data_IF_151351312189
#
_entry.id   IF_151351312189
#
_cell.length_a   1.000
_cell.length_b   1.000
_cell.length_c   1.000
_cell.angle_alpha   90.00
_cell.angle_beta   90.00
_cell.angle_gamma   90.00
#
_symmetry.space_group_name_H-M   'P 1'
#
loop_
_entity.id
_entity.type
_entity.pdbx_description
1 polymer ?
#
# COMPACT_ATOMS: atom_id res chain seq x y z
N UNK A 1 7.23 22.78 8.64
CA UNK A 1 7.32 21.70 8.97
C UNK A 1 7.66 21.85 10.68
N UNK A 2 8.20 23.05 10.95
CA UNK A 2 8.50 23.11 12.82
C UNK A 2 8.05 25.10 12.86
N UNK A 3 7.41 24.59 13.44
CA UNK A 3 6.78 26.14 14.04
C UNK A 3 6.79 26.29 15.53
N UNK A 4 6.36 28.04 16.10
CA UNK A 4 5.83 28.18 17.30
C UNK A 4 4.57 28.62 17.53
N UNK A 5 3.71 27.99 18.69
CA UNK A 5 2.75 28.27 18.59
C UNK A 5 2.69 29.37 19.92
N UNK A 6 1.26 29.86 20.20
CA UNK A 6 0.67 30.55 21.51
C UNK A 6 1.82 31.47 21.65
N UNK A 7 2.01 32.63 20.68
CA UNK A 7 3.19 33.98 20.86
C UNK A 7 2.04 34.70 21.17
N UNK A 8 2.33 36.01 21.83
CA UNK A 8 1.18 37.02 22.39
C UNK A 8 1.59 37.13 23.66
N UNK A 9 0.36 37.28 23.98
CA UNK A 9 -0.07 38.10 25.57
C UNK A 9 -0.14 35.97 26.18
N UNK A 10 -0.97 36.71 27.12
CA UNK A 10 -1.52 35.63 28.34
C UNK A 10 -2.92 35.19 27.60
N UNK A 11 -3.64 35.66 27.19
CA UNK A 11 -4.52 35.61 26.17
C UNK A 11 -4.65 34.29 25.23
N UNK A 12 -3.14 34.19 24.73
CA UNK A 12 -2.88 33.75 23.31
C UNK A 12 -2.50 32.56 23.85
N UNK A 13 -2.32 31.64 24.82
CA UNK A 13 -1.94 30.52 25.14
C UNK A 13 -0.31 30.48 25.89
N UNK A 14 -0.06 29.49 25.61
CA UNK A 14 1.41 28.97 26.11
C UNK A 14 2.23 28.64 24.71
N UNK A 15 3.63 29.49 24.84
CA UNK A 15 4.55 29.36 23.82
C UNK A 15 4.89 28.30 23.72
N UNK A 16 5.10 27.49 22.57
CA UNK A 16 5.78 26.16 22.74
C UNK A 16 6.12 25.46 21.25
N UNK A 17 6.72 25.19 20.35
CA UNK A 17 7.00 24.36 19.39
C UNK A 17 6.47 23.16 19.31
N UNK A 18 5.98 23.63 17.57
CA UNK A 18 4.79 23.10 17.08
C UNK A 18 5.26 22.42 15.53
N UNK A 19 4.18 21.72 15.11
CA UNK A 19 4.32 21.62 13.49
C UNK A 19 3.32 20.73 12.90
N UNK A 20 3.68 21.16 11.45
CA UNK A 20 2.62 20.38 10.21
C UNK A 20 2.81 19.15 10.18
N UNK A 21 2.34 18.37 10.11
CA UNK A 21 2.74 17.20 8.94
C UNK A 21 1.45 16.56 7.81
N UNK A 22 1.83 16.63 7.00
CA UNK A 22 0.20 15.79 5.63
C UNK A 22 -0.59 15.20 6.40
N UNK A 23 -1.72 15.17 5.85
CA UNK A 23 -3.14 14.63 6.96
C UNK A 23 -3.19 12.98 6.58
N UNK A 24 -2.90 12.64 5.49
CA UNK A 24 -2.67 11.20 4.77
C UNK A 24 -1.13 10.71 6.43
N UNK A 25 -0.40 11.30 7.01
CA UNK A 25 0.65 10.59 8.07
C UNK A 25 0.07 11.02 9.24
N UNK A 26 -1.67 11.62 9.48
CA UNK A 26 -2.10 11.48 10.91
C UNK A 26 -2.66 10.11 11.36
N UNK A 27 -2.53 9.57 12.90
CA UNK A 27 -2.43 8.61 12.99
C UNK A 27 -4.34 8.63 12.96
N UNK A 28 -4.95 9.46 12.99
CA UNK A 28 -6.55 9.15 12.86
C UNK A 28 -6.73 8.43 11.43
N UNK A 29 -6.00 8.49 10.30
CA UNK A 29 -5.74 7.84 9.07
C UNK A 29 -6.04 6.54 9.02
N UNK A 30 -4.49 5.86 10.02
CA UNK A 30 -4.43 4.92 10.45
C UNK A 30 -5.70 4.13 10.74
N UNK A 31 -6.48 5.07 12.01
CA UNK A 31 -7.59 4.32 12.58
C UNK A 31 -8.25 4.44 11.84
N UNK A 32 -8.55 5.12 10.43
CA UNK A 32 -9.77 5.04 9.53
C UNK A 32 -9.57 3.76 8.79
N UNK A 33 -8.18 3.22 8.49
CA UNK A 33 -8.10 2.62 7.56
C UNK A 33 -8.25 0.96 8.22
N UNK A 34 -8.20 0.93 9.41
CA UNK A 34 -8.03 -0.59 10.47
C UNK A 34 -9.11 -0.35 11.37
N UNK A 35 -10.10 0.61 11.58
CA UNK A 35 -11.31 0.41 11.97
C UNK A 35 -12.81 -0.76 11.76
N UNK A 36 -13.18 -1.10 12.14
CA UNK A 36 -14.29 -2.23 12.35
C UNK A 36 -15.31 -1.42 11.58
N UNK A 37 -15.97 -0.44 12.88
CA UNK A 37 -16.93 0.00 12.60
C UNK A 37 -16.59 1.39 13.79
N UNK A 38 -18.09 2.22 14.03
CA UNK A 38 -17.39 3.50 14.17
C UNK A 38 -17.50 3.12 15.99
N UNK A 39 -17.78 2.00 16.60
CA UNK A 39 -17.69 1.98 17.94
C UNK A 39 -16.53 1.90 17.82
N UNK A 40 -15.75 0.88 17.32
CA UNK A 40 -14.14 0.10 17.20
C UNK A 40 -13.43 1.54 17.15
N UNK A 41 -13.92 2.11 15.84
CA UNK A 41 -13.10 2.74 15.72
C UNK A 41 -13.24 4.66 16.72
N UNK A 42 -13.97 4.85 17.55
CA UNK A 42 -13.80 5.36 19.11
C UNK A 42 -12.82 5.20 20.26
N UNK A 43 -13.01 3.53 20.36
CA UNK A 43 -11.96 2.98 21.03
C UNK A 43 -10.71 2.85 20.70
N UNK A 44 -10.18 3.23 19.45
CA UNK A 44 -9.03 3.35 19.05
C UNK A 44 -8.79 4.97 18.92
N UNK A 45 -9.48 5.75 18.98
CA UNK A 45 -9.53 7.24 18.95
C UNK A 45 -8.95 7.91 20.64
N UNK A 46 -9.54 7.20 21.53
CA UNK A 46 -9.56 7.53 22.76
C UNK A 46 -8.09 7.04 22.83
N UNK A 47 -7.66 6.35 22.74
CA UNK A 47 -6.24 5.37 22.77
C UNK A 47 -5.41 6.33 22.21
N UNK A 48 -5.41 6.90 21.94
CA UNK A 48 -4.04 8.00 21.13
C UNK A 48 -3.67 9.19 22.05
N UNK A 49 -2.83 8.83 22.40
CA UNK A 49 -1.28 9.18 23.00
C UNK A 49 -0.82 10.57 22.71
N UNK A 50 -1.97 12.11 22.99
CA UNK A 50 -1.23 13.00 22.81
C UNK A 50 -0.20 13.81 23.29
N UNK A 51 0.04 13.69 24.41
CA UNK A 51 1.12 14.22 25.47
C UNK A 51 1.56 13.53 26.35
N UNK A 52 2.46 13.88 27.38
CA UNK A 52 3.13 13.49 28.50
C UNK A 52 2.92 14.40 29.59
N UNK A 53 2.62 14.33 30.75
CA UNK A 53 2.20 14.72 32.03
C UNK A 53 4.18 15.63 32.08
N UNK A 54 4.19 15.69 33.51
CA UNK A 54 5.30 16.56 34.29
C UNK A 54 5.63 14.79 35.41
N UNK A 55 5.28 14.17 35.20
CA UNK A 55 5.72 12.87 35.97
C UNK A 55 5.65 11.76 34.67
N UNK A 56 5.61 11.89 33.33
CA UNK A 56 5.65 11.27 32.43
C UNK A 56 4.86 10.22 32.07
N UNK A 57 3.59 10.37 32.50
CA UNK A 57 2.34 9.75 32.24
C UNK A 57 1.85 10.26 30.87
N UNK A 58 1.19 9.39 30.43
CA UNK A 58 0.63 9.78 29.16
C UNK A 58 -0.61 9.84 29.29
N UNK A 59 -1.03 11.41 28.66
CA UNK A 59 -2.30 12.11 28.08
C UNK A 59 -3.15 11.71 26.61
N UNK A 60 -4.17 11.10 26.97
CA UNK A 60 -4.87 10.15 26.18
C UNK A 60 -5.72 11.40 25.35
N UNK A 61 -6.14 10.85 24.21
CA UNK A 61 -7.91 12.01 23.73
C UNK A 61 -9.06 11.37 24.48
N UNK A 62 -9.05 10.31 25.29
CA UNK A 62 -9.85 10.08 26.38
C UNK A 62 -9.64 10.97 27.55
N UNK A 63 -8.85 11.40 28.30
CA UNK A 63 -8.11 11.77 29.18
C UNK A 63 -8.88 13.65 29.02
N UNK A 64 -8.38 14.07 27.87
CA UNK A 64 -9.16 15.02 27.12
C UNK A 64 -10.75 15.53 26.37
N UNK A 65 -11.43 14.19 26.94
CA UNK A 65 -12.98 13.92 27.08
C UNK A 65 -13.23 14.74 25.07
N UNK A 66 -12.02 14.23 24.01
CA UNK A 66 -12.58 14.88 22.58
C UNK A 66 -12.53 13.07 21.77
N UNK A 67 -12.62 12.35 22.15
CA UNK A 67 -12.57 10.88 21.48
C UNK A 67 -14.00 10.65 20.90
N UNK A 68 -15.07 11.47 21.48
CA UNK A 68 -16.40 11.21 20.87
C UNK A 68 -16.63 12.24 19.56
N UNK A 69 -15.67 13.81 20.40
CA UNK A 69 -15.57 14.65 19.23
C UNK A 69 -15.08 14.31 17.71
N UNK A 70 -13.56 14.14 18.25
CA UNK A 70 -13.12 13.14 17.13
C UNK A 70 -13.99 12.65 15.82
N UNK A 71 -14.81 11.53 16.97
CA UNK A 71 -15.35 9.85 16.04
C UNK A 71 -16.44 11.09 15.15
N UNK A 72 -17.27 11.79 15.65
CA UNK A 72 -18.60 12.79 15.58
C UNK A 72 -18.19 12.78 14.06
N UNK A 73 -16.84 13.71 13.80
CA UNK A 73 -16.48 14.53 12.70
C UNK A 73 -16.09 13.35 11.57
N UNK A 74 -15.72 11.52 11.80
CA UNK A 74 -15.48 10.70 11.27
C UNK A 74 -16.80 10.23 10.67
N UNK A 75 -18.14 10.18 11.09
CA UNK A 75 -19.36 9.57 10.52
C UNK A 75 -19.87 9.47 9.17
N UNK A 76 -19.50 10.55 8.42
CA UNK A 76 -19.39 10.84 7.26
C UNK A 76 -18.25 9.52 6.48
N UNK A 77 -16.72 10.05 6.93
CA UNK A 77 -15.75 9.73 6.29
C UNK A 77 -14.77 8.25 6.85
N UNK A 78 -16.32 7.44 7.47
CA UNK A 78 -16.08 6.16 7.50
C UNK A 78 -16.48 5.31 6.38
N UNK A 79 -17.03 5.86 5.72
CA UNK A 79 -17.96 4.96 4.77
C UNK A 79 -17.57 5.02 3.60
N UNK A 80 -17.10 3.83 2.80
CA UNK A 80 -16.45 3.93 1.42
C UNK A 80 -16.74 4.53 0.49
N UNK A 81 -16.08 5.19 -0.41
CA UNK A 81 -16.47 5.80 -1.72
C UNK A 81 -16.63 4.52 -2.70
N UNK A 82 -18.04 4.63 -3.73
CA UNK A 82 -18.35 3.48 -4.59
C UNK A 82 -17.87 4.27 -5.98
N UNK A 83 -16.83 4.09 -6.74
CA UNK A 83 -16.55 4.43 -8.59
C UNK A 83 -16.44 3.47 -8.87
N UNK A 84 -16.20 3.36 -10.44
CA UNK A 84 -16.12 2.64 -11.13
C UNK A 84 -14.40 2.75 -12.26
N UNK A 85 -14.45 1.78 -12.62
CA UNK A 85 -13.01 1.82 -13.54
C UNK A 85 -13.73 2.45 -14.86
N UNK A 86 -13.02 2.30 -16.01
CA UNK A 86 -12.98 2.85 -17.10
C UNK A 86 -13.48 2.10 -17.75
N UNK A 87 -14.16 0.98 -17.68
CA UNK A 87 -15.05 -0.27 -17.83
C UNK A 87 -16.25 -0.64 -17.32
N UNK A 88 -16.61 0.00 -16.35
CA UNK A 88 -17.81 -0.38 -15.47
C UNK A 88 -17.48 -1.08 -14.11
N UNK A 89 -16.58 -2.04 -13.93
CA UNK A 89 -16.08 -2.23 -12.96
C UNK A 89 -16.35 -1.86 -11.89
N UNK A 90 -16.38 -2.20 -10.58
CA UNK A 90 -16.92 -1.77 -9.22
C UNK A 90 -15.81 -1.46 -8.02
N UNK A 91 -15.09 0.30 -7.74
CA UNK A 91 -14.26 0.45 -6.99
C UNK A 91 -14.72 0.56 -6.04
N UNK A 92 -13.68 0.61 -4.67
CA UNK A 92 -13.87 0.99 -3.81
C UNK A 92 -12.50 2.18 -3.28
N UNK A 93 -12.65 3.33 -3.44
CA UNK A 93 -11.67 3.83 -2.90
C UNK A 93 -11.97 4.76 -1.20
N UNK A 94 -11.07 4.39 -0.26
CA UNK A 94 -11.18 4.58 1.05
C UNK A 94 -10.34 4.35 2.05
N UNK A 95 -9.65 5.18 2.48
CA UNK A 95 -8.60 5.84 3.41
C UNK A 95 -7.75 5.57 2.99
N UNK A 96 -6.27 6.25 3.09
CA UNK A 96 -4.63 6.17 2.74
C UNK A 96 -3.95 6.35 3.57
N UNK A 97 -3.74 5.71 4.48
CA UNK A 97 -2.55 5.56 5.54
C UNK A 97 -0.98 5.47 4.62
N UNK A 98 -0.10 6.39 5.42
CA UNK A 98 1.38 6.02 4.82
C UNK A 98 1.84 4.30 5.21
N UNK A 99 2.21 3.94 4.44
CA UNK A 99 3.06 2.94 4.50
C UNK A 99 4.43 2.42 4.95
N UNK A 100 5.11 3.37 5.77
CA UNK A 100 6.67 3.45 6.12
C UNK A 100 5.75 3.52 7.20
N UNK A 101 4.84 4.66 7.90
CA UNK A 101 4.74 5.06 9.69
C UNK A 101 3.29 4.60 9.76
N UNK A 102 2.85 3.79 9.08
CA UNK A 102 1.36 3.98 9.23
C UNK A 102 1.42 1.79 8.66
N UNK A 103 -0.02 1.52 7.70
CA UNK A 103 0.03 0.09 7.42
C UNK A 103 -0.07 0.04 5.98
N UNK A 104 -0.18 1.39 5.25
CA UNK A 104 -0.28 1.38 3.85
C UNK A 104 -0.89 0.92 2.80
N UNK A 105 -2.74 0.87 3.24
CA UNK A 105 -3.67 0.04 2.69
C UNK A 105 -4.98 0.96 2.80
N UNK A 106 -6.39 0.35 1.83
CA UNK A 106 -7.32 0.79 2.03
C UNK A 106 -7.76 0.20 3.15
N UNK A 107 -9.15 0.72 3.44
CA UNK A 107 -10.17 0.50 4.73
C UNK A 107 -10.23 -0.81 4.78
N UNK A 108 -10.15 -1.54 6.15
CA UNK A 108 -10.75 -3.06 6.75
C UNK A 108 -12.28 -2.81 6.30
N UNK A 109 -13.20 -1.88 6.20
CA UNK A 109 -14.56 -1.41 5.73
C UNK A 109 -14.44 -1.86 4.78
N UNK A 110 -14.10 -0.97 3.28
CA UNK A 110 -14.16 -1.35 2.30
C UNK A 110 -13.74 -2.74 1.46
N UNK A 111 -12.81 -2.98 2.20
CA UNK A 111 -12.41 -5.09 1.98
C UNK A 111 -13.54 -5.81 2.58
N UNK A 112 -13.76 -5.55 3.75
CA UNK A 112 -15.10 -6.16 4.27
C UNK A 112 -16.29 -6.33 3.67
N UNK A 113 -17.10 -5.13 2.82
CA UNK A 113 -18.21 -4.69 1.90
C UNK A 113 -17.72 -5.56 0.84
N UNK A 114 -16.51 -5.19 -0.10
CA UNK A 114 -16.24 -5.86 -1.23
C UNK A 114 -16.03 -7.39 -1.15
N UNK A 115 -15.56 -8.01 0.04
CA UNK A 115 -15.42 -9.74 -0.37
C UNK A 115 -17.09 -9.90 0.21
N UNK A 116 -18.17 -9.28 0.53
CA UNK A 116 -19.61 -9.33 0.30
C UNK A 116 -20.64 -9.29 -0.85
N UNK A 117 -19.78 -8.89 -1.46
CA UNK A 117 -20.77 -8.40 -3.03
C UNK A 117 -20.19 -9.06 -3.90
N UNK A 118 -19.29 -9.20 -4.10
CA UNK A 118 -18.16 -9.99 -4.92
C UNK A 118 -17.34 -11.10 -4.98
N UNK A 119 -17.42 -11.87 -6.27
CA UNK A 119 -17.34 -13.44 -5.62
C UNK A 119 -15.34 -13.46 -5.82
N UNK A 120 -14.97 -11.88 -6.51
CA UNK A 120 -12.96 -11.67 -6.29
C UNK A 120 -13.38 -10.29 -5.50
N UNK A 121 -12.09 -9.67 -4.58
CA UNK A 121 -12.43 -9.09 -4.09
C UNK A 121 -10.57 -8.81 -4.19
N UNK A 122 -10.56 -7.91 -5.36
CA UNK A 122 -8.70 -7.22 -5.16
C UNK A 122 -8.62 -5.79 -4.50
N UNK A 123 -7.58 -6.05 -3.53
CA UNK A 123 -6.98 -5.22 -2.92
C UNK A 123 -5.34 -4.65 -3.39
N UNK A 124 -4.56 -3.84 -2.72
CA UNK A 124 -3.55 -3.78 -2.91
C UNK A 124 -2.80 -3.13 -1.48
N UNK A 125 -1.22 -3.06 -1.40
CA UNK A 125 -0.63 -2.51 -0.58
C UNK A 125 0.69 -1.49 -1.24
N UNK A 126 1.06 -0.59 0.02
CA UNK A 126 1.76 0.41 -0.72
C UNK A 126 3.48 0.08 -0.67
N UNK A 127 4.11 0.15 -1.14
CA UNK A 127 5.58 -0.15 -1.38
C UNK A 127 5.90 -1.73 -1.38
N UNK A 128 6.98 -2.39 -2.11
CA UNK A 128 7.28 -3.56 -2.46
C UNK A 128 6.65 -4.86 -0.71
N UNK A 129 6.78 -6.06 -1.56
CA UNK A 129 6.52 -6.80 -0.43
C UNK A 129 6.99 -7.08 1.15
N UNK A 130 8.13 -6.02 0.65
CA UNK A 130 8.91 -6.33 2.10
C UNK A 130 8.05 -5.56 3.20
N UNK A 131 7.39 -4.17 2.79
CA UNK A 131 6.57 -3.42 3.63
C UNK A 131 5.39 -3.51 3.57
N UNK A 132 4.85 -3.51 2.14
CA UNK A 132 3.32 -3.46 2.01
C UNK A 132 2.81 -4.88 2.12
N UNK A 133 3.32 -6.07 1.50
CA UNK A 133 2.80 -6.75 2.07
C UNK A 133 2.52 -7.86 3.15
N UNK A 134 4.31 -7.41 3.76
CA UNK A 134 4.02 -7.59 5.81
C UNK A 134 3.26 -7.03 6.54
N UNK A 135 3.00 -6.27 6.58
CA UNK A 135 2.27 -5.27 7.35
C UNK A 135 0.36 -5.71 6.78
N UNK A 136 0.51 -5.95 5.29
CA UNK A 136 -1.10 -6.54 5.55
C UNK A 136 -1.40 -7.39 5.62
N UNK A 137 -0.43 -8.81 5.65
CA UNK A 137 -0.12 -9.94 6.56
C UNK A 137 -0.24 -9.83 7.59
N UNK A 138 1.05 -9.13 8.36
CA UNK A 138 0.82 -9.60 9.53
C UNK A 138 -0.44 -8.55 10.49
N UNK A 139 -0.43 -7.45 9.95
CA UNK A 139 -1.24 -6.48 10.71
C UNK A 139 -2.88 -6.46 10.21
N UNK A 140 -2.91 -6.42 9.31
CA UNK A 140 -4.21 -5.92 8.68
C UNK A 140 -5.44 -7.22 8.34
N UNK A 141 -4.42 -8.10 7.95
CA UNK A 141 -5.59 -9.80 8.44
C UNK A 141 -5.63 -10.05 9.67
N UNK A 142 -4.66 -9.93 10.59
CA UNK A 142 -5.12 -10.18 12.00
C UNK A 142 -6.11 -9.42 12.65
N UNK A 143 -6.17 -7.83 11.84
CA UNK A 143 -7.10 -6.73 12.88
C UNK A 143 -8.71 -7.37 11.72
N UNK A 144 -8.14 -7.37 10.65
CA UNK A 144 -9.94 -7.94 9.71
C UNK A 144 -10.58 -9.01 10.04
N UNK A 145 -9.43 -9.96 10.35
CA UNK A 145 -9.98 -11.50 10.30
C UNK A 145 -9.98 -12.07 8.78
N UNK A 146 -9.80 -10.98 7.70
CA UNK A 146 -9.78 -11.40 5.99
C UNK A 146 -8.39 -12.42 6.27
N UNK A 147 -8.43 -13.49 5.04
CA UNK A 147 -7.35 -14.21 4.43
C UNK A 147 -7.20 -14.65 3.08
N UNK A 148 -6.22 -13.60 2.54
CA UNK A 148 -6.14 -13.52 1.19
C UNK A 148 -6.15 -15.18 0.39
N UNK A 149 -6.29 -14.96 -0.51
CA UNK A 149 -6.34 -16.07 -1.30
C UNK A 149 -5.32 -16.74 -2.15
N UNK A 150 -5.29 -15.50 -3.05
CA UNK A 150 -4.02 -15.47 -4.07
C UNK A 150 -3.17 -14.09 -3.60
N UNK A 151 -1.87 -13.81 -4.07
CA UNK A 151 -0.99 -13.00 -3.97
C UNK A 151 -0.50 -12.50 -5.24
N UNK A 152 -0.48 -11.31 -5.86
CA UNK A 152 0.17 -10.98 -7.12
C UNK A 152 1.23 -10.14 -6.96
N UNK A 153 2.25 -10.36 -7.43
CA UNK A 153 3.62 -9.48 -6.89
C UNK A 153 4.25 -8.71 -8.55
N UNK A 154 3.34 -7.43 -8.46
CA UNK A 154 3.65 -6.58 -9.78
C UNK A 154 5.75 -6.44 -10.49
N UNK A 155 5.97 -6.60 -11.54
CA UNK A 155 7.07 -6.41 -12.06
C UNK A 155 7.07 -5.88 -13.89
N UNK A 156 7.84 -5.09 -13.54
CA UNK A 156 8.56 -4.60 -14.88
C UNK A 156 9.85 -5.00 -15.69
N UNK A 157 10.34 -4.95 -16.48
CA UNK A 157 11.55 -5.70 -17.02
C UNK A 157 12.69 -4.31 -16.90
N UNK A 158 12.04 -3.21 -17.20
CA UNK A 158 12.90 -1.56 -16.44
C UNK A 158 13.43 -1.79 -15.19
N UNK A 159 11.89 -2.30 -14.04
CA UNK A 159 12.25 -2.19 -12.79
C UNK A 159 13.38 -3.22 -12.27
N UNK A 160 13.54 -4.29 -13.21
CA UNK A 160 14.50 -5.73 -12.65
C UNK A 160 15.94 -4.94 -13.37
N UNK A 161 16.01 -4.21 -14.65
CA UNK A 161 17.43 -4.04 -15.31
C UNK A 161 17.83 -2.91 -14.00
N UNK A 162 16.94 -1.55 -13.21
CA UNK A 162 17.69 -0.93 -12.33
C UNK A 162 18.20 -1.70 -11.33
N UNK A 163 16.88 -2.62 -10.72
CA UNK A 163 17.52 -2.98 -9.38
C UNK A 163 18.99 -4.39 -9.82
N UNK A 164 18.71 -4.74 -11.29
CA UNK A 164 20.50 -5.14 -11.67
C UNK A 164 21.70 -4.40 -11.86
N UNK A 165 21.20 -3.21 -11.14
CA UNK A 165 22.55 -2.55 -11.57
C UNK A 165 22.35 -1.55 -12.42
N UNK A 166 21.46 -1.22 -13.15
CA UNK A 166 21.14 -0.26 -14.34
C UNK A 166 21.49 1.10 -13.52
N UNK A 167 21.82 1.92 -14.83
CA UNK A 167 22.48 3.53 -14.17
C UNK A 167 21.21 3.79 -13.18
N UNK A 168 21.90 5.04 -12.62
CA UNK A 168 21.14 5.84 -11.99
C UNK A 168 19.94 7.05 -12.39
N UNK A 169 18.54 6.44 -12.29
CA UNK A 169 17.48 6.78 -12.53
C UNK A 169 17.19 8.42 -11.64
N UNK A 170 16.82 9.49 -12.74
CA UNK A 170 16.97 10.91 -11.92
C UNK A 170 15.36 11.47 -12.33
N UNK A 171 14.83 11.96 -11.62
CA UNK A 171 13.28 12.91 -12.13
C UNK A 171 13.82 13.62 -13.43
N UNK A 172 13.29 13.56 -14.35
CA UNK A 172 13.32 14.76 -15.93
C UNK A 172 14.56 14.66 -16.31
N UNK A 173 14.88 13.53 -16.18
CA UNK A 173 16.72 12.99 -17.59
C UNK A 173 15.73 12.11 -17.71
N UNK A 174 16.08 12.15 -19.48
CA UNK A 174 15.88 10.62 -20.04
C UNK A 174 16.27 9.02 -19.82
N UNK A 175 15.89 8.09 -19.61
CA UNK A 175 15.97 7.08 -19.13
C UNK A 175 17.60 6.70 -20.49
N UNK A 176 18.76 5.97 -19.78
CA UNK A 176 19.81 5.68 -20.01
C UNK A 176 19.30 4.57 -21.48
N UNK A 177 20.00 3.91 -22.23
CA UNK A 177 19.96 2.90 -23.46
C UNK A 177 19.53 1.56 -22.83
N UNK A 178 19.98 1.22 -21.47
CA UNK A 178 20.23 -0.04 -20.93
C UNK A 178 18.93 -0.20 -20.37
N UNK A 179 17.82 0.63 -20.22
CA UNK A 179 16.43 1.07 -20.01
C UNK A 179 15.70 0.89 -20.91
N UNK A 180 15.80 1.08 -22.25
CA UNK A 180 15.20 1.01 -23.91
C UNK A 180 15.47 0.19 -24.43
N UNK A 181 16.49 -0.60 -24.43
CA UNK A 181 17.48 -1.98 -25.19
C UNK A 181 17.15 -3.02 -24.36
N UNK A 182 17.13 -3.95 -25.53
CA UNK A 182 17.38 -5.39 -24.67
C UNK A 182 18.79 -5.60 -23.69
N UNK A 183 18.79 -5.85 -22.38
CA UNK A 183 19.76 -5.98 -21.71
C UNK A 183 19.55 -7.47 -20.50
N UNK A 184 19.77 -8.60 -21.38
CA UNK A 184 19.13 -9.70 -20.18
C UNK A 184 20.16 -9.77 -19.04
N UNK A 185 21.58 -9.25 -19.09
CA UNK A 185 22.25 -9.84 -18.14
C UNK A 185 22.08 -8.71 -16.79
N UNK A 186 21.71 -7.42 -16.71
CA UNK A 186 20.73 -6.46 -15.76
C UNK A 186 19.69 -7.18 -15.33
N UNK A 187 18.89 -7.69 -16.21
CA UNK A 187 17.17 -8.76 -15.78
C UNK A 187 17.13 -9.37 -14.91
N UNK A 188 18.51 -10.16 -15.13
CA UNK A 188 18.81 -11.78 -14.68
C UNK A 188 19.07 -11.20 -13.02
N UNK A 189 20.39 -10.25 -13.05
CA UNK A 189 20.61 -9.98 -11.71
C UNK A 189 19.22 -8.93 -11.22
N UNK A 190 18.84 -8.14 -11.68
CA UNK A 190 17.66 -7.77 -11.47
C UNK A 190 16.41 -8.95 -10.79
N UNK A 191 16.38 -10.09 -10.83
CA UNK A 191 15.28 -10.42 -10.72
C UNK A 191 16.04 -11.31 -9.10
N UNK A 192 17.20 -10.78 -8.45
CA UNK A 192 17.29 -11.22 -6.94
C UNK A 192 16.59 -10.77 -6.33
N UNK A 193 15.88 -9.47 -6.73
CA UNK A 193 15.14 -8.55 -5.74
C UNK A 193 13.69 -9.30 -6.04
N UNK A 194 13.39 -9.56 -7.46
CA UNK A 194 11.98 -10.29 -7.26
C UNK A 194 11.75 -11.76 -6.57
N UNK A 195 12.67 -12.26 -6.53
CA UNK A 195 13.39 -13.54 -6.03
C UNK A 195 12.81 -13.04 -4.20
N UNK A 196 13.35 -12.31 -3.77
CA UNK A 196 13.42 -12.01 -2.43
C UNK A 196 11.86 -11.81 -2.41
N UNK A 197 11.10 -11.08 -2.91
CA UNK A 197 9.88 -10.95 -3.02
C UNK A 197 9.03 -11.73 -3.10
N UNK A 198 9.29 -12.72 -3.80
CA UNK A 198 8.69 -14.20 -3.93
C UNK A 198 8.67 -15.06 -3.02
N UNK A 199 10.07 -15.17 -2.01
CA UNK A 199 10.23 -16.00 -0.83
C UNK A 199 9.43 -15.60 0.02
N UNK A 200 9.32 -14.45 0.33
CA UNK A 200 8.56 -13.10 1.20
C UNK A 200 7.38 -13.43 1.29
N UNK A 201 6.88 -13.49 -0.11
CA UNK A 201 5.47 -14.21 0.21
C UNK A 201 4.70 -16.06 0.27
N UNK A 202 6.03 -16.45 -0.18
CA UNK A 202 5.92 -17.71 0.36
C UNK A 202 5.99 -18.10 1.52
N UNK A 203 6.25 -17.43 2.86
CA UNK A 203 6.41 -17.77 4.04
C UNK A 203 4.95 -17.19 4.84
N UNK A 204 4.19 -16.74 3.75
CA UNK A 204 2.71 -16.77 4.01
C UNK A 204 1.83 -18.15 4.07
N UNK A 205 2.44 -19.30 3.04
CA UNK A 205 2.01 -20.40 2.66
C UNK A 205 1.00 -20.15 1.45
N UNK A 206 0.93 -18.87 1.07
CA UNK A 206 0.60 -18.94 -0.12
C UNK A 206 1.62 -18.66 -1.68
N UNK A 207 1.29 -19.46 -2.78
CA UNK A 207 1.54 -19.22 -3.73
C UNK A 207 1.47 -17.85 -4.35
N UNK A 208 2.67 -17.47 -4.50
CA UNK A 208 2.35 -16.31 -5.65
C UNK A 208 2.07 -16.29 -7.02
N UNK A 209 0.98 -15.27 -7.33
CA UNK A 209 1.03 -14.49 -9.25
C UNK A 209 2.14 -13.86 -9.16
N UNK A 210 3.77 -13.58 -10.03
CA UNK A 210 3.97 -12.57 -10.73
C UNK A 210 3.50 -12.19 -11.64
N UNK A 211 3.00 -10.80 -12.12
CA UNK A 211 2.31 -10.25 -13.22
C UNK A 211 3.35 -9.45 -13.53
N UNK A 212 3.84 -9.76 -14.76
CA UNK A 212 4.75 -8.96 -15.51
C UNK A 212 4.38 -7.91 -16.49
N UNK A 213 4.12 -6.68 -15.94
CA UNK A 213 3.26 -5.57 -16.57
C UNK A 213 4.21 -4.94 -17.85
N UNK A 214 3.64 -5.47 -18.49
CA UNK A 214 4.56 -5.07 -20.33
C UNK A 214 4.32 -4.14 -20.36
N UNK A 215 5.41 -3.40 -21.08
CA UNK A 215 5.64 -1.60 -22.00
C UNK A 215 6.24 -2.41 -23.39
N UNK A 216 5.99 -1.44 -24.72
CA UNK A 216 6.32 -1.53 -25.64
C UNK A 216 7.74 -1.90 -26.18
N UNK A 217 8.35 -1.38 -25.32
CA UNK A 217 9.85 -2.07 -25.51
C UNK A 217 10.43 -3.15 -24.66
N UNK A 218 9.93 -3.75 -24.20
CA UNK A 218 10.34 -4.86 -23.47
C UNK A 218 10.71 -6.04 -24.60
N UNK A 219 11.69 -6.89 -24.71
CA UNK A 219 11.55 -8.25 -25.62
C UNK A 219 11.08 -9.37 -25.12
N UNK A 220 10.52 -10.15 -25.79
CA UNK A 220 10.30 -11.38 -25.82
C UNK A 220 11.82 -11.95 -24.88
N UNK A 221 12.90 -12.18 -25.12
CA UNK A 221 13.87 -12.65 -24.75
C UNK A 221 13.46 -12.13 -22.94
N UNK A 222 13.48 -11.11 -22.63
CA UNK A 222 13.32 -10.41 -20.80
C UNK A 222 12.04 -11.04 -20.82
N UNK A 223 11.36 -10.75 -21.09
CA UNK A 223 10.22 -11.49 -20.60
C UNK A 223 9.92 -13.26 -20.22
N UNK A 224 10.54 -13.87 -20.97
CA UNK A 224 10.84 -15.50 -21.14
C UNK A 224 11.60 -15.74 -20.10
N UNK A 225 12.86 -14.92 -19.73
CA UNK A 225 14.13 -15.14 -18.33
C UNK A 225 13.20 -14.64 -17.43
N UNK A 226 12.63 -13.55 -16.84
CA UNK A 226 11.74 -13.37 -15.87
C UNK A 226 10.71 -14.73 -15.84
N UNK A 227 10.13 -14.55 -16.65
CA UNK A 227 8.75 -15.96 -16.22
C UNK A 227 9.78 -17.09 -15.93
N UNK A 228 10.60 -17.67 -16.86
CA UNK A 228 11.61 -19.02 -16.01
C UNK A 228 12.30 -18.45 -14.61
N UNK A 229 12.53 -17.47 -14.56
CA UNK A 229 12.87 -16.97 -13.32
C UNK A 229 12.40 -17.13 -11.89
N UNK A 230 10.94 -16.72 -12.15
CA UNK A 230 9.93 -16.33 -11.20
C UNK A 230 9.40 -18.08 -10.99
N UNK A 231 9.12 -19.19 -12.22
CA UNK A 231 8.54 -20.26 -12.01
C UNK A 231 9.52 -20.99 -11.35
N UNK A 232 10.91 -21.06 -11.83
CA UNK A 232 11.80 -21.76 -11.10
C UNK A 232 11.75 -21.66 -9.23
N UNK A 233 11.48 -20.33 -9.18
CA UNK A 233 11.52 -20.31 -7.80
C UNK A 233 10.00 -20.50 -7.15
N UNK A 234 9.34 -20.77 -7.44
CA UNK A 234 7.91 -21.89 -7.37
C UNK A 234 6.54 -20.79 -7.49
N UNK A 235 6.77 -19.43 -8.18
CA UNK A 235 5.47 -19.03 -8.64
C UNK A 235 4.81 -19.34 -9.76
N UNK A 236 4.10 -18.19 -10.28
CA UNK A 236 2.66 -18.75 -11.35
C UNK A 236 3.27 -17.28 -11.73
N UNK A 237 3.49 -17.36 -13.19
CA UNK A 237 3.54 -15.90 -14.15
C UNK A 237 2.57 -15.66 -14.99
N UNK A 238 2.23 -14.38 -15.07
CA UNK A 238 1.45 -13.80 -15.94
C UNK A 238 2.27 -12.50 -16.50
N UNK A 239 1.57 -12.27 -17.89
CA UNK A 239 2.11 -10.89 -18.96
C UNK A 239 0.63 -10.47 -18.82
N UNK A 240 0.93 -9.21 -18.57
CA UNK A 240 -0.30 -8.24 -18.86
C UNK A 240 0.43 -6.99 -19.66
N UNK A 241 -0.78 -7.11 -20.53
CA UNK A 241 -0.62 -5.64 -21.30
C UNK A 241 -2.11 -4.69 -20.98
N UNK A 242 -2.67 -5.04 -19.50
CA UNK A 242 -3.90 -4.25 -19.20
C UNK A 242 -3.48 -2.81 -19.61
N UNK A 243 -2.68 -2.05 -19.75
CA UNK A 243 -2.42 -1.09 -19.64
C UNK A 243 -2.80 -0.66 -21.30
N UNK A 244 -2.52 -1.09 -21.80
CA UNK A 244 -2.50 -0.84 -23.56
C UNK A 244 -3.80 -1.36 -24.10
N UNK A 245 -4.83 -2.57 -22.87
CA UNK A 245 -5.26 -3.46 -23.60
C UNK A 245 -6.94 -3.33 -22.70
N UNK A 246 -6.53 -3.08 -21.68
CA UNK A 246 -8.08 -3.11 -20.49
C UNK A 246 -7.87 -4.26 -20.30
N UNK A 247 -9.25 -4.77 -19.93
CA UNK A 247 -8.85 -5.92 -19.36
C UNK A 247 -9.01 -7.11 -20.16
N UNK A 248 -8.75 -7.11 -21.36
CA UNK A 248 -8.32 -8.31 -22.22
C UNK A 248 -6.96 -8.21 -22.43
N UNK A 249 -6.19 -7.74 -22.07
CA UNK A 249 -4.64 -7.07 -21.56
C UNK A 249 -4.46 -8.31 -19.97
N UNK A 250 -5.63 -8.50 -19.47
CA UNK A 250 -5.22 -9.30 -18.24
C UNK A 250 -6.15 -10.64 -17.92
N UNK A 251 -6.43 -10.97 -19.17
CA UNK A 251 -6.89 -12.18 -19.08
C UNK A 251 -5.49 -13.77 -18.50
N UNK A 252 -4.53 -13.44 -18.78
CA UNK A 252 -3.67 -14.39 -18.12
C UNK A 252 -3.47 -14.30 -16.84
N UNK A 253 -3.37 -12.96 -16.40
CA UNK A 253 -3.45 -13.03 -14.70
C UNK A 253 -4.54 -12.92 -14.16
N UNK A 254 -5.98 -13.18 -14.60
CA UNK A 254 -6.81 -13.54 -14.10
C UNK A 254 -7.34 -15.34 -14.07
N UNK A 255 -6.81 -15.91 -15.13
CA UNK A 255 -6.70 -17.14 -15.31
C UNK A 255 -5.95 -17.81 -14.41
N UNK A 256 -4.86 -17.28 -13.93
CA UNK A 256 -3.46 -17.45 -12.74
C UNK A 256 -4.10 -17.77 -11.52
#
# INVERSE_FOLDING_TARGET
>A
RNITIGKGGKMDGYEMESGFAITVSSEVMAILAVSKDLKDMRERMAKIVVAYDKKGNEVTAADLEVDGAMTAWMVEAINPNLLQTIEGQPVFVHAGPFANIAIGQSSIIADRIGTKLGDYHVTESGFGADIGFEKFWNLKCRMSGLTPNAVVIVATIRALKMHGGGPAVKPGVPLDEEYTKENLELVEKGCENLIAHIETVKKSGVRPVVCINGFYIDTKAEIELVRKIAEQNGALVAYSEHWLKGGDGAIELAEA
#
